data_IF_565143807184
#
_entry.id   IF_565143807184
#
_cell.length_a   1.000
_cell.length_b   1.000
_cell.length_c   1.000
_cell.angle_alpha   90.00
_cell.angle_beta   90.00
_cell.angle_gamma   90.00
#
_symmetry.space_group_name_H-M   'P 1'
#
loop_
_entity.id
_entity.type
_entity.pdbx_description
1 polymer ?
#
# COMPACT_ATOMS: atom_id res chain seq x y z
N UNK A 1 -21.50 16.92 25.31
CA UNK A 1 -21.19 18.51 24.72
C UNK A 1 -19.68 17.97 24.16
N UNK A 2 -19.33 17.58 22.70
CA UNK A 2 -18.50 16.64 22.70
C UNK A 2 -17.91 17.02 20.72
N UNK A 3 -18.96 17.54 20.19
CA UNK A 3 -19.04 17.47 18.36
C UNK A 3 -18.19 18.74 18.12
N UNK A 4 -19.02 19.87 18.73
CA UNK A 4 -18.43 21.21 18.37
C UNK A 4 -16.64 21.75 18.12
N UNK A 5 -16.57 20.84 19.39
CA UNK A 5 -14.55 21.59 19.20
C UNK A 5 -14.04 21.16 18.44
N UNK A 6 -14.61 19.72 17.79
CA UNK A 6 -13.95 18.95 16.51
C UNK A 6 -14.06 19.47 15.45
N UNK A 7 -15.51 20.21 14.89
CA UNK A 7 -15.50 20.71 13.98
C UNK A 7 -15.47 22.23 13.73
N UNK A 8 -15.34 22.77 14.46
CA UNK A 8 -14.14 24.18 15.49
C UNK A 8 -13.25 23.78 14.70
N UNK A 9 -12.22 22.62 15.45
CA UNK A 9 -11.02 22.54 14.83
C UNK A 9 -10.74 22.60 12.98
N UNK A 10 -11.69 21.29 12.86
CA UNK A 10 -11.43 20.70 11.01
C UNK A 10 -11.43 22.45 10.43
N UNK A 11 -12.63 23.55 10.66
CA UNK A 11 -12.72 24.48 10.09
C UNK A 11 -11.79 25.41 9.87
N UNK A 12 -11.42 25.52 11.16
CA UNK A 12 -10.10 26.89 11.78
C UNK A 12 -8.88 26.03 10.94
N UNK A 13 -8.44 24.65 10.65
CA UNK A 13 -7.84 24.12 9.80
C UNK A 13 -7.76 24.10 8.73
N UNK A 14 -8.95 23.88 7.90
CA UNK A 14 -8.85 24.14 6.34
C UNK A 14 -8.54 25.62 6.07
N UNK A 15 -8.92 26.78 6.64
CA UNK A 15 -8.66 28.03 6.48
C UNK A 15 -7.64 28.27 6.60
N UNK A 16 -6.58 27.51 7.67
CA UNK A 16 -4.86 27.94 8.01
C UNK A 16 -4.65 27.35 6.47
N UNK A 17 -4.80 26.32 6.20
CA UNK A 17 -4.63 25.37 4.69
C UNK A 17 -4.43 25.90 3.41
N UNK A 18 -5.64 27.11 3.53
CA UNK A 18 -6.18 27.67 2.63
C UNK A 18 -5.00 29.29 2.10
N UNK A 19 -4.71 29.08 3.36
CA UNK A 19 -4.04 30.69 3.81
C UNK A 19 -2.61 30.23 3.59
N UNK A 20 -2.01 29.08 4.12
CA UNK A 20 -0.54 28.65 3.40
C UNK A 20 -0.67 28.25 1.63
N UNK A 21 -1.80 27.68 1.11
CA UNK A 21 -1.75 27.72 -0.39
C UNK A 21 -1.74 28.58 -0.88
N UNK A 22 -2.78 30.07 -0.31
CA UNK A 22 -2.53 31.70 -1.18
C UNK A 22 -1.04 31.93 -0.76
N UNK A 23 -0.10 31.51 0.07
CA UNK A 23 0.89 32.28 0.65
C UNK A 23 2.06 31.64 -0.66
N UNK A 24 1.94 29.96 -0.92
CA UNK A 24 2.91 29.68 -2.00
C UNK A 24 2.31 29.64 -2.99
N UNK A 25 0.96 30.25 -3.59
CA UNK A 25 0.32 30.83 -4.87
C UNK A 25 1.61 32.08 -5.19
N UNK A 26 1.31 32.89 -4.04
CA UNK A 26 1.98 34.44 -4.34
C UNK A 26 3.24 34.56 -4.74
N UNK A 27 3.98 33.30 -3.71
CA UNK A 27 5.50 33.26 -3.90
C UNK A 27 5.93 32.69 -5.36
N UNK A 28 4.87 32.21 -5.62
CA UNK A 28 5.63 31.39 -7.10
C UNK A 28 5.32 32.17 -7.67
N UNK A 29 4.74 33.78 -7.88
CA UNK A 29 3.94 34.65 -8.68
C UNK A 29 5.31 35.89 -8.51
N UNK A 30 6.32 35.57 -7.74
CA UNK A 30 7.34 36.89 -7.21
C UNK A 30 8.46 36.52 -7.98
N UNK A 31 8.82 35.08 -8.59
CA UNK A 31 9.66 34.80 -9.09
C UNK A 31 11.31 34.43 -8.26
N UNK A 32 11.99 33.81 -8.89
CA UNK A 32 13.04 33.04 -8.18
C UNK A 32 14.42 33.89 -7.85
N UNK A 33 13.84 34.93 -7.25
CA UNK A 33 15.24 35.58 -6.18
C UNK A 33 15.86 34.32 -5.34
N UNK A 34 16.80 34.04 -5.18
CA UNK A 34 17.58 32.96 -4.29
C UNK A 34 17.38 33.18 -3.15
N UNK A 35 16.65 34.33 -2.20
CA UNK A 35 16.44 34.71 -0.87
C UNK A 35 14.75 34.17 -0.40
N UNK A 36 13.75 34.71 -1.52
CA UNK A 36 12.41 33.86 -1.59
C UNK A 36 12.58 32.51 -1.57
N UNK A 37 13.30 31.72 -2.54
CA UNK A 37 13.54 30.19 -2.89
C UNK A 37 13.48 29.71 -1.31
N UNK A 38 14.76 29.92 -0.37
CA UNK A 38 15.24 30.19 1.03
C UNK A 38 14.24 30.24 1.79
N UNK A 39 13.27 31.62 1.84
CA UNK A 39 12.39 31.24 2.55
C UNK A 39 11.44 31.13 2.47
N UNK A 40 10.79 30.02 1.11
CA UNK A 40 10.07 29.34 1.34
C UNK A 40 10.00 28.22 1.37
N UNK A 41 11.45 27.41 1.62
CA UNK A 41 11.67 26.74 1.89
C UNK A 41 11.82 26.17 3.47
N UNK A 42 12.08 27.34 3.85
CA UNK A 42 12.14 27.55 5.49
C UNK A 42 10.97 27.32 6.21
N UNK A 43 9.54 28.35 5.20
CA UNK A 43 8.69 28.08 5.16
C UNK A 43 7.80 27.05 5.50
N UNK A 44 8.28 26.28 4.16
CA UNK A 44 7.11 24.47 4.19
C UNK A 44 7.92 24.19 4.70
N UNK A 45 9.10 23.90 5.60
CA UNK A 45 9.69 23.28 6.52
C UNK A 45 8.89 23.47 8.11
N UNK A 46 8.76 24.67 8.43
CA UNK A 46 7.95 25.43 9.49
C UNK A 46 6.44 24.73 9.73
N UNK A 47 5.93 24.76 8.54
CA UNK A 47 4.64 24.06 8.22
C UNK A 47 4.54 22.92 8.51
N UNK A 48 5.47 22.00 8.01
CA UNK A 48 5.52 20.83 7.63
C UNK A 48 5.80 20.16 9.29
N UNK A 49 6.73 20.92 10.28
CA UNK A 49 7.05 20.74 11.84
C UNK A 49 6.09 21.01 12.36
N UNK A 50 4.74 22.11 12.20
CA UNK A 50 3.79 22.16 13.24
C UNK A 50 2.45 21.71 12.73
N UNK A 51 2.32 21.24 11.60
CA UNK A 51 1.42 20.05 11.14
C UNK A 51 1.44 18.90 11.71
N UNK A 52 2.65 18.29 11.82
CA UNK A 52 3.32 17.44 12.12
C UNK A 52 2.69 16.85 13.86
N UNK A 53 2.96 18.04 14.60
CA UNK A 53 2.77 18.63 16.06
C UNK A 53 1.35 18.79 16.57
N UNK A 54 0.69 19.50 15.31
CA UNK A 54 -0.75 19.10 15.18
C UNK A 54 -1.82 17.68 14.37
N UNK A 55 -0.92 16.75 14.03
CA UNK A 55 -1.44 15.67 13.34
C UNK A 55 -1.86 15.79 11.47
N UNK A 56 -1.94 16.78 11.40
CA UNK A 56 -1.82 17.29 9.98
C UNK A 56 -0.80 16.71 8.80
N UNK A 57 -0.65 15.76 8.24
CA UNK A 57 -0.06 15.30 7.33
C UNK A 57 -1.07 15.70 6.22
N UNK A 58 -0.79 16.47 5.65
CA UNK A 58 -1.36 16.39 3.64
C UNK A 58 -1.42 14.94 3.20
N UNK A 59 -2.02 13.97 2.76
CA UNK A 59 -1.48 12.76 2.34
C UNK A 59 -1.22 13.30 0.63
N UNK A 60 -1.52 14.31 -0.07
CA UNK A 60 -1.09 14.80 -1.29
C UNK A 60 -0.03 15.66 -1.11
N UNK A 61 0.76 16.28 0.08
CA UNK A 61 1.98 16.85 -0.04
C UNK A 61 2.85 15.74 0.68
N UNK A 62 2.58 14.62 0.69
CA UNK A 62 3.89 13.43 1.49
C UNK A 62 3.82 13.13 -0.71
N UNK A 63 5.92 13.04 -0.24
CA UNK A 63 6.15 12.58 -1.45
C UNK A 63 6.13 12.09 -2.41
N UNK A 64 5.81 10.57 -1.65
CA UNK A 64 5.32 9.60 -2.08
C UNK A 64 3.38 9.80 -2.60
N UNK A 65 2.13 10.36 -1.99
CA UNK A 65 1.16 10.46 -2.19
C UNK A 65 0.28 9.47 -1.62
N UNK A 66 1.12 8.73 -1.18
CA UNK A 66 0.85 7.53 -1.21
C UNK A 66 -0.43 6.96 0.24
N UNK A 67 -1.57 5.79 -0.13
CA UNK A 67 -2.16 5.20 0.22
C UNK A 67 -1.87 3.72 0.67
N UNK A 68 -1.91 3.33 1.86
CA UNK A 68 -2.33 1.62 2.60
C UNK A 68 -3.46 1.32 2.17
N UNK A 69 -2.93 -0.01 1.07
CA UNK A 69 -3.61 -0.94 0.65
C UNK A 69 -3.94 -2.12 1.59
N UNK A 70 -2.85 -3.07 1.95
CA UNK A 70 -3.06 -4.40 2.46
C UNK A 70 -1.75 -4.42 3.28
N UNK A 71 -2.32 -5.72 4.42
CA UNK A 71 -0.99 -6.12 5.16
C UNK A 71 -0.43 -7.48 4.14
N UNK A 72 0.51 -7.61 3.98
CA UNK A 72 0.85 -9.05 3.43
C UNK A 72 1.20 -10.23 4.83
N UNK A 73 0.67 -11.15 5.03
CA UNK A 73 0.82 -12.02 5.67
C UNK A 73 1.29 -13.55 5.63
N UNK A 74 2.46 -14.30 5.56
CA UNK A 74 2.94 -15.41 5.58
C UNK A 74 2.21 -16.20 6.37
N UNK A 75 1.37 -17.25 6.06
CA UNK A 75 0.94 -18.48 6.51
C UNK A 75 1.30 -19.65 6.23
N UNK A 76 0.87 -20.59 7.12
CA UNK A 76 2.03 -21.98 7.10
C UNK A 76 0.42 -22.75 6.47
N UNK A 77 -0.51 -22.52 6.46
CA UNK A 77 -1.94 -23.17 6.24
C UNK A 77 -2.80 -21.80 5.97
N UNK A 78 -3.03 -22.19 4.77
CA UNK A 78 -4.32 -21.22 3.98
C UNK A 78 -5.30 -21.29 3.79
N UNK A 79 -6.15 -22.54 4.81
CA UNK A 79 -7.42 -22.94 4.78
C UNK A 79 -7.91 -22.29 6.19
N UNK A 80 -6.49 -22.69 7.52
CA UNK A 80 -6.95 -22.51 8.90
C UNK A 80 -6.50 -21.06 8.87
N UNK A 81 -5.81 -20.30 8.03
CA UNK A 81 -5.90 -18.53 8.08
C UNK A 81 -7.20 -18.34 7.46
N UNK A 82 -7.76 -18.92 6.70
CA UNK A 82 -8.72 -18.23 5.86
C UNK A 82 -10.36 -18.15 6.85
N UNK A 83 -10.40 -19.25 8.00
CA UNK A 83 -11.34 -19.54 8.76
C UNK A 83 -10.68 -17.84 10.18
N UNK A 84 -9.89 -17.99 10.13
CA UNK A 84 -9.48 -17.05 11.37
C UNK A 84 -9.65 -15.49 10.82
N UNK A 85 -9.04 -15.24 9.79
CA UNK A 85 -9.63 -13.98 8.77
C UNK A 85 -10.69 -13.61 8.19
N UNK A 86 -11.52 -14.80 7.38
CA UNK A 86 -12.88 -14.63 6.95
C UNK A 86 -13.74 -15.01 8.29
N UNK A 87 -13.87 -16.31 8.62
CA UNK A 87 -14.77 -16.68 9.65
C UNK A 87 -14.60 -15.81 10.80
N UNK A 88 -14.14 -16.14 11.45
CA UNK A 88 -13.98 -15.39 13.13
C UNK A 88 -13.72 -13.99 12.91
N UNK A 89 -13.18 -13.42 12.29
CA UNK A 89 -12.38 -11.65 12.16
C UNK A 89 -13.50 -11.20 11.11
N UNK A 90 -14.56 -11.84 10.37
CA UNK A 90 -15.96 -11.16 9.58
C UNK A 90 -14.66 -10.30 8.65
N UNK A 91 -13.78 -11.27 7.45
CA UNK A 91 -13.36 -10.66 6.41
C UNK A 91 -14.34 -11.06 5.39
N UNK A 92 -14.34 -10.25 4.25
CA UNK A 92 -15.10 -10.79 2.82
C UNK A 92 -13.70 -11.04 2.05
N UNK A 93 -13.59 -12.46 1.79
CA UNK A 93 -12.81 -12.57 0.39
C UNK A 93 -12.97 -11.72 -0.77
N UNK A 94 -12.27 -11.32 -1.13
CA UNK A 94 -12.18 -10.24 -2.74
C UNK A 94 -11.89 -10.89 -3.68
N UNK A 95 -10.59 -11.43 -3.51
CA UNK A 95 -9.75 -12.00 -4.62
C UNK A 95 -8.94 -13.01 -4.21
N UNK A 96 -8.02 -13.91 -4.95
CA UNK A 96 -7.32 -14.80 -4.26
C UNK A 96 -6.73 -16.23 -5.85
N UNK A 97 -5.71 -16.60 -5.81
CA UNK A 97 -5.34 -17.30 -6.99
C UNK A 97 -3.95 -18.09 -6.39
N UNK A 98 -3.35 -18.89 -7.56
CA UNK A 98 -2.15 -19.32 -7.33
C UNK A 98 -1.39 -18.37 -8.15
N UNK A 99 -0.29 -18.30 -7.81
CA UNK A 99 0.85 -17.42 -8.79
C UNK A 99 1.88 -18.41 -8.84
N UNK A 100 2.34 -18.77 -10.14
CA UNK A 100 3.21 -19.79 -9.91
C UNK A 100 4.80 -19.03 -10.28
N UNK A 101 4.69 -18.02 -11.19
CA UNK A 101 6.01 -17.11 -11.14
C UNK A 101 6.62 -16.72 -10.02
N UNK A 102 5.67 -16.29 -8.79
CA UNK A 102 6.36 -16.03 -7.60
C UNK A 102 6.34 -17.27 -6.49
N UNK A 103 5.66 -18.48 -6.59
CA UNK A 103 5.68 -19.77 -6.33
C UNK A 103 4.66 -19.01 -4.50
N UNK A 104 3.68 -19.22 -5.20
CA UNK A 104 2.63 -18.92 -3.67
C UNK A 104 1.66 -18.76 -4.07
N UNK A 105 0.26 -19.58 -3.31
CA UNK A 105 -0.97 -19.48 -3.05
C UNK A 105 -1.49 -17.82 -2.57
N UNK A 106 -2.65 -16.90 -2.55
CA UNK A 106 -2.68 -16.07 -1.88
C UNK A 106 -4.82 -15.74 -2.00
N UNK A 107 -4.97 -15.16 -0.86
CA UNK A 107 -6.18 -14.80 -0.13
C UNK A 107 -6.44 -13.40 0.30
N UNK A 108 -7.40 -12.42 -0.66
CA UNK A 108 -7.20 -11.42 0.10
C UNK A 108 -8.67 -11.20 0.93
N UNK A 109 -8.16 -10.79 1.87
CA UNK A 109 -9.89 -10.15 2.89
C UNK A 109 -10.15 -8.94 3.04
N UNK A 110 -11.05 -8.53 2.78
CA UNK A 110 -11.72 -6.83 2.64
C UNK A 110 -12.37 -6.84 3.94
N UNK A 111 -12.06 -5.90 5.07
CA UNK A 111 -13.32 -5.24 6.06
C UNK A 111 -13.81 -4.10 5.44
N UNK A 112 -14.88 -3.66 6.90
CA UNK A 112 -15.21 -2.04 6.80
C UNK A 112 -14.09 -1.23 6.32
N UNK A 113 -14.37 -0.01 6.02
CA UNK A 113 -13.97 0.90 6.36
C UNK A 113 -12.30 0.82 5.16
N UNK A 114 -11.94 -0.20 4.45
CA UNK A 114 -11.32 -0.09 2.92
C UNK A 114 -10.16 -0.77 3.47
N UNK A 115 -9.94 -1.50 4.72
CA UNK A 115 -8.36 -2.58 5.08
C UNK A 115 -8.69 -3.97 4.16
N UNK A 116 -7.12 -4.21 4.42
CA UNK A 116 -7.24 -5.50 3.68
C UNK A 116 -6.22 -6.68 4.33
N UNK A 117 -6.57 -7.32 3.86
CA UNK A 117 -4.99 -8.31 4.66
C UNK A 117 -5.11 -9.37 3.70
N UNK A 118 -3.49 -9.65 2.73
CA UNK A 118 -3.26 -10.79 1.75
C UNK A 118 -2.87 -11.79 2.86
N UNK A 119 -3.58 -12.95 2.58
CA UNK A 119 -2.62 -14.15 3.12
C UNK A 119 -1.78 -14.83 2.13
N UNK A 120 -0.20 -15.18 2.43
CA UNK A 120 0.22 -15.66 1.66
C UNK A 120 0.84 -17.17 1.96
N UNK A 121 0.48 -18.18 1.16
CA UNK A 121 0.98 -19.07 1.67
C UNK A 121 2.22 -20.00 -0.09
N UNK A 122 3.18 -20.51 0.64
CA UNK A 122 4.36 -21.10 -0.58
C UNK A 122 3.94 -22.00 -1.20
N UNK A 123 3.62 -22.29 -2.13
CA UNK A 123 3.54 -23.05 -3.16
C UNK A 123 4.93 -24.57 -3.12
N UNK A 124 6.19 -23.06 -3.62
CA UNK A 124 6.73 -24.10 -3.84
C UNK A 124 8.37 -23.30 -2.83
N UNK A 125 9.81 -23.39 -2.96
CA UNK A 125 10.60 -22.84 -2.46
C UNK A 125 10.82 -21.35 -3.33
N UNK A 126 10.74 -20.16 -2.67
CA UNK A 126 11.64 -19.45 -2.71
C UNK A 126 11.25 -17.93 -1.40
N UNK A 127 11.26 -16.64 -1.99
CA UNK A 127 11.51 -15.81 -0.55
C UNK A 127 10.69 -15.83 0.37
N UNK A 128 9.08 -16.14 -0.15
CA UNK A 128 8.10 -16.55 0.90
C UNK A 128 8.31 -17.87 1.86
N UNK A 129 8.51 -18.56 1.40
CA UNK A 129 9.28 -19.96 1.81
C UNK A 129 10.10 -19.80 3.03
N UNK A 130 11.17 -19.52 2.42
CA UNK A 130 12.35 -18.61 3.56
C UNK A 130 11.94 -17.82 4.73
N UNK A 131 10.95 -16.86 3.93
CA UNK A 131 10.47 -16.16 5.27
C UNK A 131 9.77 -16.88 6.59
N UNK A 132 8.54 -17.91 5.71
CA UNK A 132 7.88 -18.57 6.64
C UNK A 132 8.73 -19.80 7.58
N UNK A 133 9.96 -20.10 6.60
CA UNK A 133 10.95 -21.20 7.30
C UNK A 133 11.59 -20.41 8.74
N UNK A 134 11.84 -19.16 8.27
CA UNK A 134 13.04 -18.48 9.43
C UNK A 134 12.24 -17.98 10.25
N UNK A 135 10.69 -17.17 10.20
CA UNK A 135 9.95 -16.68 11.39
C UNK A 135 8.91 -16.98 11.59
N UNK A 136 8.30 -18.18 11.11
CA UNK A 136 7.48 -18.80 11.45
C UNK A 136 5.87 -18.61 10.85
N UNK A 137 5.91 -17.44 10.36
CA UNK A 137 5.10 -17.14 9.64
C UNK A 137 4.62 -15.57 9.86
N UNK A 138 3.31 -14.94 9.84
CA UNK A 138 3.11 -13.54 10.04
C UNK A 138 3.09 -12.12 9.37
N UNK A 139 2.88 -11.22 9.37
CA UNK A 139 3.17 -9.86 8.70
C UNK A 139 4.63 -9.95 7.96
N UNK A 140 4.63 -10.14 7.03
CA UNK A 140 5.54 -9.78 5.80
C UNK A 140 6.10 -8.35 5.50
N UNK A 141 5.15 -8.12 4.59
CA UNK A 141 4.44 -6.63 4.27
C UNK A 141 3.48 -5.57 4.48
N UNK A 142 3.79 -4.26 4.39
CA UNK A 142 3.22 -3.22 4.32
C UNK A 142 2.98 -2.71 3.00
N UNK A 143 1.92 -2.74 1.60
CA UNK A 143 2.08 -1.93 1.05
C UNK A 143 0.59 -0.96 0.66
N UNK A 144 1.65 -0.09 -0.39
CA UNK A 144 0.53 1.31 -0.30
C UNK A 144 0.60 1.62 -2.07
N UNK A 145 -0.41 2.19 -1.94
CA UNK A 145 -0.36 2.59 -3.70
C UNK A 145 0.05 4.28 -3.62
N UNK A 146 0.59 4.50 -4.32
CA UNK A 146 1.69 5.65 -5.08
C UNK A 146 0.84 6.18 -6.45
N UNK A 147 0.21 7.37 -6.38
CA UNK A 147 0.02 7.99 -8.09
C UNK A 147 1.16 8.04 -9.03
N UNK A 148 2.51 7.59 -8.69
CA UNK A 148 3.60 7.72 -9.47
C UNK A 148 5.08 7.10 -8.77
N UNK A 149 5.33 5.51 -9.07
CA UNK A 149 6.17 5.21 -8.33
C UNK A 149 7.45 5.39 -8.74
N UNK A 150 8.06 6.61 -10.27
CA UNK A 150 9.03 6.80 -10.43
C UNK A 150 9.25 7.84 -9.20
N UNK A 151 8.55 8.72 -9.33
CA UNK A 151 8.45 10.20 -8.82
C UNK A 151 8.74 9.69 -7.21
N UNK A 152 7.81 8.55 -6.74
CA UNK A 152 8.08 7.75 -5.21
C UNK A 152 9.74 7.30 -5.03
N UNK A 153 10.10 6.81 -6.32
CA UNK A 153 11.50 5.86 -5.58
C UNK A 153 12.66 7.46 -5.96
N UNK A 154 12.65 8.28 -6.80
CA UNK A 154 13.26 9.79 -6.30
C UNK A 154 13.53 9.79 -4.88
N UNK A 155 11.76 10.35 -4.92
CA UNK A 155 12.06 10.71 -3.33
C UNK A 155 12.52 9.97 -2.02
N UNK A 156 12.61 8.34 -2.30
CA UNK A 156 12.83 7.55 -1.16
C UNK A 156 14.76 8.08 -1.30
N UNK A 157 14.99 7.61 -2.76
CA UNK A 157 16.58 7.84 -2.73
C UNK A 157 16.72 9.07 -1.83
N UNK A 158 16.03 10.31 -2.37
CA UNK A 158 16.67 11.93 -1.66
C UNK A 158 16.24 12.11 -0.14
N UNK A 159 15.65 10.72 0.01
CA UNK A 159 15.26 10.66 1.67
C UNK A 159 16.79 9.48 2.31
N UNK A 160 16.93 9.16 1.63
CA UNK A 160 18.32 7.62 1.75
C UNK A 160 17.54 6.45 2.19
N UNK A 161 16.58 6.06 1.54
CA UNK A 161 15.69 5.18 1.38
C UNK A 161 16.47 4.11 0.05
N UNK A 162 16.81 3.11 0.75
CA UNK A 162 17.07 2.10 -0.24
C UNK A 162 15.97 1.01 -0.83
N UNK A 163 15.86 1.24 -2.39
CA UNK A 163 15.17 0.17 -3.43
C UNK A 163 15.54 -0.95 -3.32
N UNK A 164 15.11 -1.95 -2.53
CA UNK A 164 15.62 -3.59 -2.44
C UNK A 164 15.64 -3.99 -3.90
N UNK A 165 14.00 -3.86 -4.58
CA UNK A 165 14.03 -4.54 -5.46
C UNK A 165 12.67 -3.90 -6.54
N UNK A 166 12.56 -3.60 -7.61
CA UNK A 166 11.15 -3.08 -8.20
C UNK A 166 10.91 -3.89 -9.69
N UNK A 167 9.66 -4.13 -10.09
CA UNK A 167 9.21 -4.07 -11.30
C UNK A 167 8.32 -3.36 -12.02
N UNK A 168 8.63 -2.69 -13.02
CA UNK A 168 8.19 -1.21 -13.41
C UNK A 168 7.47 -2.12 -15.50
N UNK A 169 7.60 -3.24 -15.50
CA UNK A 169 7.45 -3.87 -16.51
C UNK A 169 6.39 -4.21 -17.32
N UNK A 170 4.78 -4.34 -16.51
CA UNK A 170 3.47 -4.23 -16.37
C UNK A 170 2.86 -2.55 -16.10
N UNK A 171 2.41 -1.90 -17.35
CA UNK A 171 1.81 -0.39 -16.91
C UNK A 171 0.71 -0.64 -15.91
N UNK A 172 -0.12 -1.89 -16.30
CA UNK A 172 -1.07 -1.66 -15.22
C UNK A 172 -0.84 -2.28 -13.24
N UNK A 173 0.91 -2.52 -13.60
CA UNK A 173 1.30 -2.51 -12.13
C UNK A 173 2.36 -2.97 -12.26
N UNK A 174 2.75 -1.73 -11.46
CA UNK A 174 4.73 -1.31 -10.98
C UNK A 174 4.48 -1.12 -9.65
N UNK A 175 5.79 -1.78 -9.31
CA UNK A 175 5.94 -2.27 -7.70
C UNK A 175 7.29 -1.93 -7.49
N UNK A 176 8.01 -1.52 -6.14
CA UNK A 176 9.21 -1.43 -5.79
C UNK A 176 8.88 -1.39 -4.43
N UNK A 177 10.17 -2.09 -3.64
CA UNK A 177 9.93 -2.65 -2.12
C UNK A 177 11.18 -1.64 -1.51
N UNK A 178 10.94 -1.17 -0.90
CA UNK A 178 11.84 -0.50 0.73
C UNK A 178 12.93 -1.67 1.39
N UNK A 179 13.47 -1.33 1.53
CA UNK A 179 14.60 -2.09 2.54
C UNK A 179 13.83 -2.30 4.24
N UNK A 180 13.53 -2.94 4.77
CA UNK A 180 13.44 -3.31 6.23
C UNK A 180 14.60 -2.72 7.05
N UNK A 181 15.64 -2.53 6.90
CA UNK A 181 16.74 -1.92 7.68
C UNK A 181 16.88 -0.31 7.60
N UNK A 182 15.98 0.51 6.68
CA UNK A 182 15.44 1.48 7.11
C UNK A 182 14.20 2.08 7.14
N UNK A 183 13.05 1.05 7.46
CA UNK A 183 11.78 1.24 7.34
C UNK A 183 11.50 0.69 8.76
N UNK A 184 11.94 0.20 10.03
CA UNK A 184 11.65 -0.19 10.82
C UNK A 184 11.68 -1.50 11.35
N UNK A 185 12.03 -2.17 10.55
CA UNK A 185 12.20 -3.55 10.34
C UNK A 185 10.88 -3.94 9.26
N UNK A 186 10.04 -3.11 8.61
CA UNK A 186 8.88 -3.41 7.89
C UNK A 186 9.27 -3.58 6.24
N UNK A 187 9.28 -4.77 5.66
CA UNK A 187 9.52 -4.46 4.30
C UNK A 187 8.14 -3.46 3.79
N UNK A 188 8.53 -2.25 3.36
CA UNK A 188 7.65 -2.40 2.54
C UNK A 188 7.47 -1.50 0.85
N UNK A 189 6.39 -2.11 0.47
CA UNK A 189 6.00 -2.61 -1.08
C UNK A 189 5.55 -0.73 -1.03
N UNK A 190 5.56 -0.34 -2.46
CA UNK A 190 4.90 0.50 -3.35
C UNK A 190 4.49 0.77 -4.59
N UNK A 191 3.39 0.61 -4.76
CA UNK A 191 2.42 0.00 -5.73
C UNK A 191 2.29 1.64 -6.81
N UNK A 192 2.15 1.66 -8.37
CA UNK A 192 1.57 2.73 -9.15
C UNK A 192 0.74 1.46 -10.22
N UNK A 193 -0.59 1.56 -9.90
CA UNK A 193 -1.62 0.45 -10.54
C UNK A 193 -2.94 0.96 -9.30
N UNK A 194 -3.74 -0.10 -9.99
CA UNK A 194 -5.31 -0.16 -9.27
C UNK A 194 -5.47 -1.14 -8.67
N UNK A 195 -6.41 -0.93 -7.42
CA UNK A 195 -7.02 -1.37 -6.49
C UNK A 195 -7.82 -2.92 -7.20
N UNK A 196 -7.51 -3.89 -7.04
CA UNK A 196 -8.39 -5.18 -7.44
C UNK A 196 -9.73 -4.90 -6.93
N UNK A 197 -10.66 -5.12 -8.14
CA UNK A 197 -11.78 -4.94 -7.72
C UNK A 197 -12.50 -6.25 -7.20
N UNK A 198 -13.32 -6.57 -6.08
CA UNK A 198 -13.56 -8.09 -5.67
C UNK A 198 -14.35 -8.63 -6.99
N UNK A 199 -13.76 -9.93 -7.33
CA UNK A 199 -14.42 -11.00 -8.23
C UNK A 199 -15.36 -11.92 -7.80
N UNK A 200 -16.25 -12.17 -8.33
CA UNK A 200 -17.60 -13.12 -8.45
C UNK A 200 -17.57 -14.22 -8.60
N UNK A 201 -17.99 -15.19 -7.66
CA UNK A 201 -18.09 -16.78 -7.86
C UNK A 201 -16.48 -17.48 -7.21
N UNK A 202 -15.70 -16.28 -6.44
CA UNK A 202 -14.60 -16.56 -5.91
C UNK A 202 -14.80 -17.41 -4.55
N UNK A 203 -14.41 -18.77 -4.09
CA UNK A 203 -14.43 -19.17 -2.74
C UNK A 203 -12.88 -19.68 -2.25
N UNK A 204 -12.53 -20.04 -0.94
CA UNK A 204 -11.53 -20.05 -0.56
C UNK A 204 -11.40 -21.62 -1.22
N UNK A 205 -12.55 -22.45 -1.07
CA UNK A 205 -12.24 -23.95 -1.71
C UNK A 205 -11.92 -24.00 -3.04
N UNK A 206 -12.42 -22.97 -3.94
CA UNK A 206 -11.75 -23.23 -5.32
C UNK A 206 -10.33 -22.29 -5.68
N UNK A 207 -10.19 -21.59 -4.69
CA UNK A 207 -8.61 -20.87 -4.57
C UNK A 207 -7.33 -22.08 -4.19
N UNK A 208 -8.43 -22.94 -3.37
CA UNK A 208 -7.14 -24.51 -2.76
C UNK A 208 -7.49 -24.75 -3.64
N UNK A 209 -8.48 -25.07 -4.36
CA UNK A 209 -8.08 -26.34 -5.49
C UNK A 209 -7.57 -25.55 -6.94
N UNK A 210 -6.94 -24.58 -7.14
CA UNK A 210 -6.36 -24.21 -8.46
C UNK A 210 -7.25 -23.61 -9.25
N UNK A 211 -8.33 -23.59 -8.51
CA UNK A 211 -9.24 -23.20 -10.00
C UNK A 211 -9.43 -21.39 -10.00
N UNK A 212 -8.56 -20.44 -9.51
CA UNK A 212 -8.01 -19.66 -9.61
C UNK A 212 -6.61 -19.31 -9.44
N UNK A 213 -5.97 -18.39 -10.64
CA UNK A 213 -3.96 -17.71 -10.48
C UNK A 213 -4.54 -16.67 -11.41
N UNK A 214 -3.12 -16.03 -10.61
CA UNK A 214 -2.97 -14.33 -10.62
C UNK A 214 -2.31 -14.88 -12.11
N UNK A 215 -2.75 -14.01 -12.87
CA UNK A 215 -2.42 -13.66 -14.61
C UNK A 215 -2.55 -12.10 -14.51
N UNK A 216 -1.57 -11.71 -15.79
CA UNK A 216 -1.70 -10.49 -15.95
C UNK A 216 -2.02 -9.40 -14.43
N UNK A 217 -1.47 -9.59 -13.81
CA UNK A 217 -1.79 -8.78 -12.57
C UNK A 217 -3.25 -8.69 -11.81
N UNK A 218 -3.88 -9.85 -12.48
CA UNK A 218 -5.64 -10.02 -11.99
C UNK A 218 -5.54 -11.09 -11.64
N UNK A 219 -6.54 -11.75 -10.53
CA UNK A 219 -7.45 -13.07 -10.72
C UNK A 219 -8.07 -13.48 -11.73
N UNK A 220 -7.80 -14.77 -12.58
CA UNK A 220 -8.47 -15.21 -13.35
C UNK A 220 -8.95 -16.43 -13.12
N UNK A 221 -10.10 -16.81 -13.67
CA UNK A 221 -10.79 -18.40 -13.26
C UNK A 221 -9.75 -19.62 -14.04
N UNK A 222 -9.57 -20.49 -13.99
CA UNK A 222 -9.04 -21.28 -14.48
C UNK A 222 -9.60 -22.04 -15.06
N UNK A 223 -9.87 -21.68 -16.60
CA UNK A 223 -10.52 -22.49 -17.85
C UNK A 223 -9.77 -23.79 -18.01
N UNK A 224 -10.61 -25.22 -17.44
CA UNK A 224 -10.42 -26.17 -17.59
C UNK A 224 -11.02 -26.17 -19.22
N UNK A 225 -10.23 -26.49 -20.16
CA UNK A 225 -10.65 -26.93 -21.34
C UNK A 225 -10.98 -28.70 -20.71
N UNK A 226 -12.40 -28.71 -21.18
CA UNK A 226 -13.01 -29.80 -21.00
C UNK A 226 -11.64 -31.08 -21.81
N UNK A 227 -11.66 -32.65 -21.05
CA UNK A 227 -10.77 -33.00 -21.52
C UNK A 227 -12.09 -33.78 -22.25
N UNK A 228 -11.70 -33.51 -23.52
CA UNK A 228 -12.85 -34.86 -24.71
C UNK A 228 -12.01 -35.55 -25.13
#
# INVERSE_FOLDING_TARGET
MAGGDVDELRAATADAWRAVERMRSRLGELGDTGVLGILGERIAALLGEFAWEVGMVDPAAAPAGARLDHVGVVVRDLRAAATLYGDLLGGTLVCGGGHDGMGIRSLHFAYAGGSKVELLQPTRPGPVARFLESRGGGPHHLTFFTPDLSASIEGFAGAGLTVVDADRGAPEWQEAYLSPRETQGCLIQVVEGADIAPVSGITVDAVLRDEWEWRDHRPQRVMTEARR
#
